data_IF_949880233281
#
_entry.id   IF_949880233281
#
_cell.length_a   1.000
_cell.length_b   1.000
_cell.length_c   1.000
_cell.angle_alpha   90.00
_cell.angle_beta   90.00
_cell.angle_gamma   90.00
#
_symmetry.space_group_name_H-M   'P 1'
#
loop_
_entity.id
_entity.type
_entity.pdbx_description
1 polymer ?
#
# COMPACT_ATOMS: atom_id res chain seq x y z
N UNK A 1 20.49 8.66 -14.55
CA UNK A 1 18.94 8.80 -14.55
C UNK A 1 18.12 8.05 -13.38
N UNK A 2 17.73 8.78 -12.62
CA UNK A 2 17.08 8.31 -11.71
C UNK A 2 15.74 7.80 -12.12
N UNK A 3 15.37 6.99 -12.51
CA UNK A 3 13.94 6.53 -12.85
C UNK A 3 12.83 6.73 -11.67
N UNK A 4 12.17 7.52 -11.84
CA UNK A 4 11.43 7.81 -10.35
C UNK A 4 10.32 7.03 -10.13
N UNK A 5 10.37 5.65 -10.02
CA UNK A 5 10.15 4.69 -9.44
C UNK A 5 8.43 5.22 -8.81
N UNK A 6 7.24 4.32 -8.98
CA UNK A 6 6.61 4.57 -8.13
C UNK A 6 6.51 4.20 -6.64
N UNK A 7 6.63 4.96 -5.73
CA UNK A 7 7.23 4.77 -4.30
C UNK A 7 6.23 4.49 -3.90
N UNK A 8 5.92 3.00 -2.99
CA UNK A 8 5.16 2.93 -2.15
C UNK A 8 4.82 3.14 -1.13
N UNK A 9 5.28 4.06 -0.57
CA UNK A 9 5.36 5.46 0.16
C UNK A 9 4.65 6.18 -0.05
N UNK A 10 4.52 6.55 -1.56
CA UNK A 10 3.54 7.96 -2.07
C UNK A 10 1.84 6.99 -1.73
N UNK A 11 1.86 5.85 -2.13
CA UNK A 11 0.73 5.03 -1.69
C UNK A 11 0.17 5.45 -0.54
N UNK A 12 0.96 5.09 0.81
CA UNK A 12 0.60 5.28 1.60
C UNK A 12 0.36 6.09 2.25
N UNK A 13 1.04 7.23 1.67
CA UNK A 13 0.60 8.50 1.99
C UNK A 13 -0.89 9.09 1.46
N UNK A 14 -0.77 8.62 0.01
CA UNK A 14 -2.79 8.49 -0.42
C UNK A 14 -3.54 7.54 0.58
N UNK A 15 -3.26 6.65 0.59
CA UNK A 15 -3.98 5.81 2.05
C UNK A 15 -5.04 6.61 2.75
N UNK A 16 -3.62 7.15 3.44
CA UNK A 16 -3.58 7.62 4.59
C UNK A 16 -4.87 8.99 4.57
N UNK A 17 -4.70 9.62 3.22
CA UNK A 17 -5.88 10.86 2.90
C UNK A 17 -7.14 10.31 3.02
N UNK A 18 -7.22 9.05 2.01
CA UNK A 18 -8.46 8.55 2.15
C UNK A 18 -9.33 8.08 2.80
N UNK A 19 -8.08 7.21 3.78
CA UNK A 19 -8.68 6.54 5.29
C UNK A 19 -9.25 7.86 6.40
N UNK A 20 -8.64 8.84 6.11
CA UNK A 20 -9.43 10.01 6.89
C UNK A 20 -10.62 10.56 6.59
N UNK A 21 -10.91 10.08 5.58
CA UNK A 21 -12.80 10.70 4.91
C UNK A 21 -13.36 9.98 5.98
N UNK A 22 -13.92 10.71 6.80
CA UNK A 22 -15.57 10.62 7.94
C UNK A 22 -16.46 9.65 7.07
N UNK A 23 -17.20 8.98 7.86
CA UNK A 23 -18.04 7.85 7.28
C UNK A 23 -18.79 8.63 6.75
N UNK A 24 -19.58 9.49 7.17
CA UNK A 24 -20.67 10.21 6.33
C UNK A 24 -19.84 10.89 5.27
N UNK A 25 -19.21 11.49 4.62
CA UNK A 25 -18.36 11.88 3.88
C UNK A 25 -17.65 10.48 2.72
N UNK A 26 -17.89 9.42 3.75
CA UNK A 26 -17.13 8.15 2.74
C UNK A 26 -18.59 7.59 1.81
N UNK A 27 -19.69 7.53 2.26
CA UNK A 27 -21.15 7.26 1.92
C UNK A 27 -20.92 8.11 0.32
N UNK A 28 -21.00 9.25 0.23
CA UNK A 28 -21.07 10.11 -1.33
C UNK A 28 -19.72 9.72 -1.82
N UNK A 29 -18.69 9.88 -1.28
CA UNK A 29 -17.56 9.94 -2.15
C UNK A 29 -16.99 8.56 -2.42
N UNK A 30 -17.35 7.26 -1.91
CA UNK A 30 -16.91 5.59 -2.04
C UNK A 30 -16.50 5.70 -3.62
N UNK A 31 -17.91 5.78 -4.40
CA UNK A 31 -17.72 5.54 -5.99
C UNK A 31 -17.27 6.01 -6.78
N UNK A 32 -16.07 7.29 -5.76
CA UNK A 32 -15.54 8.37 -7.02
C UNK A 32 -14.12 7.80 -6.60
N UNK A 33 -13.93 7.52 -5.20
CA UNK A 33 -12.49 6.92 -4.42
C UNK A 33 -12.18 5.40 -4.81
N UNK A 34 -13.06 4.61 -5.21
CA UNK A 34 -12.81 3.26 -5.63
C UNK A 34 -12.01 2.95 -6.49
N UNK A 35 -12.01 3.53 -7.74
CA UNK A 35 -11.08 3.50 -8.87
C UNK A 35 -10.09 3.48 -8.90
N UNK A 36 -9.98 4.93 -7.71
CA UNK A 36 -8.48 5.51 -7.38
C UNK A 36 -7.69 4.44 -6.23
N UNK A 37 -8.57 3.71 -5.37
CA UNK A 37 -8.03 2.80 -4.74
C UNK A 37 -7.42 1.68 -5.70
N UNK A 38 -8.30 1.23 -6.40
CA UNK A 38 -7.82 -0.13 -7.81
C UNK A 38 -6.47 0.37 -8.49
N UNK A 39 -6.49 1.56 -8.81
CA UNK A 39 -5.06 2.20 -9.37
C UNK A 39 -3.70 2.20 -8.16
N UNK A 40 -4.04 2.90 -6.94
CA UNK A 40 -3.19 2.37 -6.10
C UNK A 40 -3.11 1.12 -5.95
N UNK A 41 -3.39 0.09 -5.91
CA UNK A 41 -3.39 -1.12 -5.95
C UNK A 41 -2.38 -1.61 -6.95
N UNK A 42 -2.56 -1.49 -8.34
CA UNK A 42 -1.88 -2.03 -9.59
C UNK A 42 -0.62 -0.80 -9.48
N UNK A 43 -0.48 0.31 -8.74
CA UNK A 43 0.78 0.79 -8.36
C UNK A 43 1.90 0.02 -7.45
N UNK A 44 1.39 -0.38 -6.51
CA UNK A 44 1.88 -1.18 -5.60
C UNK A 44 2.50 -2.42 -6.33
N UNK A 45 2.08 -3.05 -7.43
CA UNK A 45 2.65 -4.56 -7.55
C UNK A 45 3.26 -3.87 -9.03
N UNK A 46 3.29 -2.53 -9.69
CA UNK A 46 4.19 -1.86 -10.50
C UNK A 46 5.22 -1.72 -9.59
N UNK A 47 5.38 -1.06 -8.60
CA UNK A 47 6.88 -1.43 -7.67
C UNK A 47 7.82 -2.38 -8.05
N UNK A 48 7.07 -3.43 -7.20
CA UNK A 48 7.43 -4.80 -7.37
C UNK A 48 8.31 -4.95 -8.39
N UNK A 49 7.77 -4.85 -9.66
CA UNK A 49 7.85 -5.41 -10.77
C UNK A 49 8.88 -4.73 -11.66
N UNK A 50 9.18 -3.15 -11.22
CA UNK A 50 10.01 -2.88 -11.98
C UNK A 50 11.41 -2.48 -10.71
N UNK A 51 10.97 -2.80 -9.62
CA UNK A 51 12.39 -2.88 -8.60
C UNK A 51 13.03 -4.24 -8.97
N UNK A 52 12.09 -5.26 -10.09
CA UNK A 52 13.44 -6.56 -9.99
C UNK A 52 13.52 -5.95 -11.82
N UNK A 53 13.68 -5.42 -12.12
CA UNK A 53 13.65 -4.79 -14.15
C UNK A 53 12.33 -4.97 -15.08
N UNK A 54 11.31 -5.64 -14.47
CA UNK A 54 10.51 -6.13 -15.25
C UNK A 54 9.11 -5.15 -15.52
N UNK A 55 8.91 -4.66 -17.02
CA UNK A 55 8.07 -4.05 -17.25
C UNK A 55 6.36 -4.65 -16.98
N UNK A 56 5.79 -3.74 -16.23
CA UNK A 56 4.48 -3.93 -15.76
C UNK A 56 3.33 -4.16 -16.96
N UNK A 57 2.47 -5.64 -16.66
CA UNK A 57 1.73 -5.74 -17.78
C UNK A 57 0.73 -4.96 -17.45
N UNK A 58 0.29 -4.25 -19.33
CA UNK A 58 -1.09 -4.12 -19.46
C UNK A 58 -2.31 -4.90 -19.67
N UNK A 59 -2.25 -6.01 -19.62
CA UNK A 59 -3.21 -6.62 -19.94
C UNK A 59 -4.25 -6.96 -18.77
N UNK A 60 -5.17 -7.65 -18.80
CA UNK A 60 -6.04 -7.92 -17.56
C UNK A 60 -6.32 -9.72 -17.55
N UNK A 61 -6.83 -9.92 -16.50
CA UNK A 61 -7.35 -10.73 -15.96
C UNK A 61 -8.51 -10.58 -15.06
N UNK A 62 -9.46 -11.52 -15.50
CA UNK A 62 -10.56 -11.64 -15.19
C UNK A 62 -11.69 -10.01 -15.21
N UNK A 63 -10.85 -9.13 -16.30
CA UNK A 63 -11.34 -7.90 -16.46
C UNK A 63 -10.65 -6.30 -15.40
N UNK A 64 -9.67 -7.21 -14.83
CA UNK A 64 -9.08 -6.58 -13.89
C UNK A 64 -6.97 -6.40 -14.04
N UNK A 65 -6.48 -5.06 -14.10
CA UNK A 65 -5.17 -5.27 -14.22
C UNK A 65 -4.80 -5.86 -13.20
N UNK A 66 -5.10 -5.35 -12.13
CA UNK A 66 -4.25 -5.76 -10.68
C UNK A 66 -3.86 -7.05 -10.61
N UNK A 67 -4.74 -7.99 -11.04
CA UNK A 67 -4.98 -9.77 -10.99
C UNK A 67 -4.18 -9.87 -12.13
N UNK A 68 -3.43 -9.40 -13.27
CA UNK A 68 -2.77 -9.78 -14.12
C UNK A 68 -1.41 -9.28 -14.13
N UNK A 69 -1.08 -8.20 -13.14
CA UNK A 69 0.09 -7.84 -12.36
C UNK A 69 0.26 -8.98 -11.57
N UNK A 70 -0.91 -9.39 -10.40
CA UNK A 70 -0.06 -10.38 -9.31
C UNK A 70 0.43 -11.39 -10.09
N UNK A 71 -0.32 -11.73 -10.89
CA UNK A 71 -0.22 -13.30 -11.91
C UNK A 71 1.37 -12.92 -12.64
N UNK A 72 1.76 -12.00 -13.22
CA UNK A 72 3.07 -11.72 -13.43
C UNK A 72 4.21 -11.68 -12.16
N UNK A 73 3.96 -10.92 -10.92
CA UNK A 73 4.24 -10.54 -10.04
C UNK A 73 4.81 -12.02 -8.97
N UNK A 74 4.35 -13.43 -9.52
CA UNK A 74 4.62 -14.55 -8.76
C UNK A 74 5.15 -15.06 -9.58
N UNK A 75 5.61 -14.94 -10.91
CA UNK A 75 6.27 -15.50 -11.89
C UNK A 75 7.90 -15.49 -11.01
N UNK A 76 8.46 -16.34 -10.40
CA UNK A 76 9.60 -16.88 -10.50
C UNK A 76 10.05 -16.32 -8.60
N UNK A 77 8.94 -15.65 -7.86
CA UNK A 77 8.52 -15.72 -6.84
C UNK A 77 7.33 -16.48 -6.24
N UNK A 78 7.35 -17.76 -5.66
CA UNK A 78 6.69 -18.24 -4.64
C UNK A 78 6.06 -18.14 -4.00
N UNK A 79 6.51 -16.85 -3.01
CA UNK A 79 6.25 -16.45 -1.60
C UNK A 79 5.21 -15.45 -2.10
N UNK A 80 5.38 -14.64 -3.04
CA UNK A 80 4.26 -13.77 -3.42
C UNK A 80 3.36 -14.49 -3.78
N UNK A 81 2.56 -14.95 -4.44
CA UNK A 81 1.32 -15.52 -4.44
C UNK A 81 0.83 -15.66 -3.20
N UNK A 82 1.23 -15.54 -2.11
CA UNK A 82 0.39 -15.04 -0.31
C UNK A 82 -0.49 -14.54 -0.66
N UNK A 83 -0.20 -13.31 -1.85
CA UNK A 83 -1.21 -11.56 -1.68
C UNK A 83 -1.97 -11.94 -2.83
N UNK A 84 -2.39 -13.58 -3.24
CA UNK A 84 -3.26 -13.21 -4.62
C UNK A 84 -4.53 -13.32 -3.58
N UNK A 85 -4.71 -13.96 -2.83
CA UNK A 85 -7.13 -13.46 -2.36
C UNK A 85 -6.58 -11.98 -1.65
N UNK A 86 -5.52 -11.36 -1.44
CA UNK A 86 -5.91 -9.56 -0.97
C UNK A 86 -5.84 -9.31 -2.18
N UNK A 87 -5.42 -9.42 -3.71
CA UNK A 87 -5.86 -9.11 -4.62
C UNK A 87 -6.90 -9.30 -5.81
N UNK A 88 -7.70 -10.62 -4.98
CA UNK A 88 -8.84 -10.79 -5.43
C UNK A 88 -9.97 -10.58 -4.40
N UNK A 89 -9.71 -9.87 -3.08
CA UNK A 89 -10.52 -9.22 -2.28
C UNK A 89 -10.72 -7.60 -2.53
N UNK A 90 -9.85 -7.22 -2.97
CA UNK A 90 -9.47 -5.67 -3.83
C UNK A 90 -10.52 -5.76 -4.74
N UNK A 91 -10.75 -6.35 -6.03
CA UNK A 91 -11.32 -6.42 -6.95
C UNK A 91 -12.95 -7.05 -6.41
N UNK A 92 -12.98 -8.06 -5.23
CA UNK A 92 -14.59 -7.95 -4.74
C UNK A 92 -15.44 -6.77 -4.29
N UNK A 93 -14.18 -6.24 -3.31
CA UNK A 93 -14.63 -4.76 -2.78
C UNK A 93 -15.22 -3.55 -3.37
N UNK A 94 -14.26 -3.49 -4.66
CA UNK A 94 -14.54 -2.80 -5.77
C UNK A 94 -16.23 -3.26 -6.45
N UNK A 95 -16.13 -4.35 -6.58
CA UNK A 95 -17.49 -4.76 -7.45
C UNK A 95 -19.02 -4.62 -6.43
N UNK A 96 -18.48 -4.93 -4.82
CA UNK A 96 -19.71 -5.06 -4.03
C UNK A 96 -20.07 -3.27 -4.12
N UNK A 97 -18.92 -2.17 -3.84
CA UNK A 97 -19.37 -0.92 -4.05
C UNK A 97 -20.03 -0.26 -5.16
N UNK A 98 -19.25 -0.87 -6.42
CA UNK A 98 -20.01 -0.49 -7.65
C UNK A 98 -21.38 -0.95 -7.92
N UNK A 99 -21.66 -1.90 -7.34
CA UNK A 99 -23.19 -2.97 -7.46
C UNK A 99 -24.19 -2.61 -5.91
N UNK A 100 -23.60 -2.03 -4.99
CA UNK A 100 -24.72 -1.82 -3.61
C UNK A 100 -25.43 -0.80 -4.18
N UNK A 101 -27.01 -1.57 -3.41
CA UNK A 101 -28.20 -0.90 -3.28
C UNK A 101 -28.45 -0.29 -2.30
N UNK A 102 -27.61 -0.38 -1.33
CA UNK A 102 -27.60 0.61 -0.21
C UNK A 102 -26.68 1.00 0.62
N UNK A 103 -25.99 2.51 1.27
CA UNK A 103 -25.51 3.06 1.50
C UNK A 103 -24.31 2.78 2.20
N UNK A 104 -24.96 1.73 3.47
CA UNK A 104 -24.38 1.24 4.77
C UNK A 104 -23.50 -0.14 4.07
N UNK A 105 -24.15 -0.94 3.21
CA UNK A 105 -23.24 -2.05 2.71
C UNK A 105 -21.90 -1.53 1.86
N UNK A 106 -22.43 -0.07 1.22
CA UNK A 106 -21.25 0.84 0.37
C UNK A 106 -20.28 1.05 0.93
N UNK A 107 -20.37 1.46 2.07
CA UNK A 107 -19.68 2.18 3.33
C UNK A 107 -18.48 1.31 3.84
N UNK A 108 -19.08 -0.09 3.97
CA UNK A 108 -18.47 -1.12 4.76
C UNK A 108 -17.83 -1.80 3.75
N UNK A 109 -17.80 -1.96 2.34
CA UNK A 109 -17.36 -2.24 1.44
C UNK A 109 -16.18 -1.39 0.86
N UNK A 110 -15.95 -0.02 0.61
CA UNK A 110 -15.16 0.54 0.84
C UNK A 110 -14.29 1.13 1.84
N UNK A 111 -14.71 0.69 3.45
CA UNK A 111 -13.57 0.96 3.98
C UNK A 111 -12.62 -0.41 4.10
N UNK A 112 -13.58 -1.54 4.08
CA UNK A 112 -12.22 -3.11 3.86
C UNK A 112 -11.74 -3.40 2.65
N UNK A 113 -12.12 -2.30 1.49
CA UNK A 113 -11.38 -1.99 0.61
C UNK A 113 -9.92 -1.42 0.69
N UNK A 114 -10.08 -0.40 1.50
CA UNK A 114 -9.23 0.59 2.21
C UNK A 114 -7.97 0.07 2.93
N UNK A 115 -8.33 -0.79 4.05
CA UNK A 115 -7.91 -1.78 5.27
C UNK A 115 -6.93 -2.91 3.70
N UNK A 116 -7.42 -3.70 2.96
CA UNK A 116 -6.75 -4.26 2.17
C UNK A 116 -5.48 -4.33 0.96
N UNK A 117 -6.23 -2.94 1.13
CA UNK A 117 -4.89 -2.11 -0.22
C UNK A 117 -4.07 -1.32 0.64
N UNK A 118 -4.55 -1.52 2.03
CA UNK A 118 -3.01 -1.00 2.80
C UNK A 118 -2.13 -2.24 3.51
N UNK A 119 -3.09 -3.33 3.09
CA UNK A 119 -2.28 -5.07 4.00
C UNK A 119 -1.54 -5.31 2.43
N UNK A 120 -1.87 -5.32 1.37
CA UNK A 120 -0.98 -5.64 -0.16
C UNK A 120 0.10 -4.17 0.10
N UNK A 121 0.06 -3.15 0.24
CA UNK A 121 1.40 -2.24 0.24
C UNK A 121 2.32 -2.46 1.41
N UNK A 122 1.69 -2.67 2.72
CA UNK A 122 2.34 -3.28 3.78
C UNK A 122 3.29 -4.63 3.21
N UNK A 123 2.57 -5.84 2.95
CA UNK A 123 3.15 -6.80 2.25
C UNK A 123 4.23 -6.85 1.37
N UNK A 124 3.93 -5.56 0.26
CA UNK A 124 5.11 -5.18 -0.40
C UNK A 124 6.17 -4.71 -0.64
N UNK A 125 6.06 -4.07 0.46
CA UNK A 125 7.32 -3.25 1.08
C UNK A 125 8.46 -4.24 1.72
N UNK A 126 7.45 -4.77 2.52
CA UNK A 126 8.01 -5.77 3.49
C UNK A 126 9.04 -6.74 2.36
N UNK A 127 8.32 -7.42 1.51
CA UNK A 127 9.12 -8.26 0.04
C UNK A 127 10.02 -7.25 -0.45
N UNK A 128 9.92 -5.98 -1.07
CA UNK A 128 10.97 -5.11 -1.07
C UNK A 128 12.17 -5.34 -0.07
N UNK A 129 11.99 -4.80 0.88
CA UNK A 129 13.23 -4.49 2.13
C UNK A 129 13.87 -6.23 2.47
N UNK A 130 13.21 -7.19 2.19
CA UNK A 130 13.81 -8.83 2.17
C UNK A 130 14.84 -8.49 1.03
N UNK A 131 14.17 -8.12 -0.12
CA UNK A 131 14.82 -8.43 -1.30
C UNK A 131 16.41 -7.35 -1.45
N UNK A 132 16.19 -6.57 -0.28
CA UNK A 132 17.51 -5.27 -0.90
C UNK A 132 17.04 -4.17 -1.69
N UNK A 133 15.65 -4.34 -2.24
CA UNK A 133 15.14 -3.48 -3.32
C UNK A 133 14.05 -2.15 -2.73
N UNK A 134 14.96 -1.16 -3.10
CA UNK A 134 14.12 0.16 -2.44
C UNK A 134 14.69 1.26 -1.69
N UNK A 135 14.26 2.23 -1.37
CA UNK A 135 14.96 3.42 -0.33
C UNK A 135 14.03 3.05 0.91
N UNK A 136 15.10 2.42 1.84
CA UNK A 136 14.19 2.01 2.84
C UNK A 136 14.50 3.35 3.28
N UNK A 137 14.07 4.34 3.36
CA UNK A 137 13.73 5.42 4.71
C UNK A 137 13.55 4.63 6.11
N UNK A 138 14.70 5.35 6.57
CA UNK A 138 14.66 4.36 8.00
C UNK A 138 13.67 5.28 9.16
N UNK A 139 12.63 4.89 8.78
CA UNK A 139 11.15 5.53 9.92
C UNK A 139 11.03 4.57 11.05
N UNK A 140 12.41 3.46 10.84
CA UNK A 140 12.43 2.90 12.11
C UNK A 140 12.58 3.49 13.33
N UNK A 141 12.03 4.39 13.49
CA UNK A 141 12.28 4.81 15.05
C UNK A 141 11.96 4.01 16.23
N UNK A 142 12.65 3.25 16.98
CA UNK A 142 12.65 2.30 17.61
C UNK A 142 11.56 2.93 18.69
N UNK A 143 10.41 1.88 18.56
CA UNK A 143 8.97 1.89 19.72
C UNK A 143 9.26 1.74 21.14
N UNK A 144 10.77 1.79 21.90
CA UNK A 144 10.99 1.80 22.98
C UNK A 144 12.19 2.34 23.13
N UNK A 145 12.51 3.51 23.20
CA UNK A 145 13.99 3.93 23.79
C UNK A 145 12.99 5.27 25.37
N UNK A 146 13.14 4.34 26.15
CA UNK A 146 13.51 5.52 27.56
C UNK A 146 14.42 6.76 27.24
N UNK A 147 14.05 7.73 27.43
CA UNK A 147 14.26 8.92 27.33
C UNK A 147 15.47 8.61 28.79
N UNK A 148 17.10 7.94 28.15
CA UNK A 148 18.19 8.29 29.07
C UNK A 148 18.66 9.32 27.90
N UNK A 149 19.10 10.54 28.63
CA UNK A 149 19.37 10.92 30.06
C UNK A 149 19.64 12.24 30.47
N UNK A 150 19.40 12.97 31.23
CA UNK A 150 19.38 14.27 31.34
C UNK A 150 20.78 14.92 31.44
N UNK A 151 21.43 15.53 30.62
CA UNK A 151 23.12 16.23 30.43
C UNK A 151 23.00 16.72 31.98
N UNK A 152 23.64 15.78 32.92
CA UNK A 152 24.76 16.08 33.79
C UNK A 152 26.00 15.72 34.01
N UNK A 153 27.00 15.98 34.09
CA UNK A 153 27.72 17.02 34.41
C UNK A 153 28.79 17.71 34.24
N UNK A 154 29.19 18.76 34.39
CA UNK A 154 30.69 19.22 34.72
C UNK A 154 31.68 19.68 33.67
N UNK A 155 32.22 21.38 32.97
CA UNK A 155 33.10 22.10 33.12
C UNK A 155 34.08 21.76 33.89
N UNK A 156 35.38 21.48 34.02
CA UNK A 156 36.38 22.26 34.94
C UNK A 156 37.10 23.41 34.25
N UNK A 157 36.97 24.60 35.43
CA UNK A 157 37.36 25.77 35.20
C UNK A 157 39.44 25.39 35.33
N UNK A 158 39.99 26.64 34.14
CA UNK A 158 41.44 26.36 34.19
C UNK A 158 42.03 27.20 33.43
N UNK A 159 42.73 28.35 33.59
CA UNK A 159 43.05 29.38 33.20
C UNK A 159 42.51 30.63 33.29
#
# INVERSE_FOLDING_TARGET
MTEEYPHVGDVMARLGVIAATPREAARSSSLRLVPELLQLSETILETWLSAHGAEPTVRQKEGFRLLALHAQAARGEPSFNACRETCREIVFQNNVVSAAGDEDQRERAFRLMIMVVRHLALFVSGKLEVAGLGEFCCASRPLRQPAAEAAATTQPSGV
#
